data_IF_752692619160
#
_entry.id   IF_752692619160
#
_cell.length_a   1.000
_cell.length_b   1.000
_cell.length_c   1.000
_cell.angle_alpha   90.00
_cell.angle_beta   90.00
_cell.angle_gamma   90.00
#
_symmetry.space_group_name_H-M   'P 1'
#
loop_
_entity.id
_entity.type
_entity.pdbx_description
1 polymer ?
#
# COMPACT_ATOMS: atom_id res chain seq x y z
N UNK A 1 15.91 -3.67 6.17
CA UNK A 1 15.33 -2.28 6.02
C UNK A 1 14.78 -1.65 7.57
N UNK A 2 13.63 -2.49 8.40
CA UNK A 2 13.53 -1.88 9.49
C UNK A 2 14.52 -2.60 10.25
N UNK A 3 14.87 -3.31 10.45
CA UNK A 3 15.64 -4.58 11.41
C UNK A 3 16.87 -4.06 11.39
N UNK A 4 17.84 -3.08 10.02
CA UNK A 4 18.72 -2.47 9.95
C UNK A 4 19.17 -1.61 11.10
N UNK A 5 20.49 -1.85 11.96
CA UNK A 5 20.79 -1.05 12.99
C UNK A 5 21.19 0.26 12.23
N UNK A 6 21.16 1.08 11.70
CA UNK A 6 21.63 1.91 11.26
C UNK A 6 20.13 3.01 10.80
N UNK A 7 19.71 2.06 10.24
CA UNK A 7 17.97 2.69 10.10
C UNK A 7 17.27 2.90 11.48
N UNK A 8 16.85 2.02 12.56
CA UNK A 8 16.71 2.03 13.72
C UNK A 8 17.00 3.45 14.48
N UNK A 9 18.56 3.41 14.68
CA UNK A 9 19.42 4.61 15.21
C UNK A 9 19.16 5.97 14.09
N UNK A 10 18.78 5.99 13.66
CA UNK A 10 18.35 7.48 12.44
C UNK A 10 17.20 7.67 12.67
N UNK A 11 16.12 6.91 13.00
CA UNK A 11 14.72 7.18 13.66
C UNK A 11 14.49 7.22 14.64
N UNK A 12 15.41 6.70 15.75
CA UNK A 12 15.48 7.40 17.56
C UNK A 12 16.44 9.07 17.18
N UNK A 13 17.24 9.04 16.13
CA UNK A 13 17.96 10.46 16.45
C UNK A 13 16.60 11.78 16.24
N UNK A 14 15.74 10.94 15.28
CA UNK A 14 14.79 11.97 14.21
C UNK A 14 13.98 11.68 15.36
N UNK A 15 13.37 10.68 16.01
CA UNK A 15 12.24 11.10 17.28
C UNK A 15 12.57 10.08 18.33
N UNK A 16 12.95 10.94 19.13
CA UNK A 16 13.92 10.47 20.18
C UNK A 16 12.61 9.56 21.48
N UNK A 17 11.33 10.46 21.06
CA UNK A 17 10.13 9.72 22.25
C UNK A 17 9.72 8.38 21.94
N UNK A 18 10.50 8.01 20.59
CA UNK A 18 9.92 6.45 19.84
C UNK A 18 11.52 5.94 20.75
N UNK A 19 10.67 5.09 21.98
CA UNK A 19 11.97 4.46 22.47
C UNK A 19 12.48 2.87 21.67
N UNK A 20 13.19 2.14 22.30
CA UNK A 20 13.25 0.81 21.65
C UNK A 20 12.79 -0.11 21.14
N UNK A 21 11.76 -0.08 22.00
CA UNK A 21 10.55 -1.44 22.12
C UNK A 21 9.16 -0.82 21.36
N UNK A 22 9.66 1.22 21.02
CA UNK A 22 8.12 1.73 20.06
C UNK A 22 8.80 1.45 18.99
N UNK A 23 10.09 0.98 18.13
CA UNK A 23 10.33 0.26 16.88
C UNK A 23 9.63 -0.59 15.95
N UNK A 24 8.95 -1.09 15.45
CA UNK A 24 8.14 -2.41 14.99
C UNK A 24 9.60 -2.81 14.45
N UNK A 25 9.12 -4.40 14.94
CA UNK A 25 9.66 -4.96 14.17
C UNK A 25 9.19 -5.75 12.34
N UNK A 26 10.20 -6.41 11.39
CA UNK A 26 9.73 -6.45 10.44
C UNK A 26 8.25 -7.42 10.50
N UNK A 27 8.31 -8.39 11.43
CA UNK A 27 7.08 -9.17 11.17
C UNK A 27 5.64 -8.21 11.79
N UNK A 28 5.75 -7.32 12.54
CA UNK A 28 4.81 -6.40 12.93
C UNK A 28 4.72 -5.16 12.12
N UNK A 29 5.16 -4.91 11.32
CA UNK A 29 5.31 -4.55 10.25
C UNK A 29 4.49 -5.11 8.94
N UNK A 30 5.04 -5.88 8.76
CA UNK A 30 4.03 -7.01 7.88
C UNK A 30 2.56 -7.10 8.22
N UNK A 31 2.40 -7.45 9.27
CA UNK A 31 1.16 -7.35 9.45
C UNK A 31 0.46 -6.09 9.63
N UNK A 32 0.46 -5.20 10.05
CA UNK A 32 0.45 -3.81 9.98
C UNK A 32 -0.44 -3.26 8.60
N UNK A 33 0.49 -3.41 7.20
CA UNK A 33 0.34 -3.24 6.62
C UNK A 33 -0.45 -4.10 5.39
N UNK A 34 -0.80 -5.74 5.95
CA UNK A 34 -1.79 -6.51 5.44
C UNK A 34 -3.09 -5.65 6.09
N UNK A 35 -3.12 -5.42 7.13
CA UNK A 35 -4.16 -4.88 7.86
C UNK A 35 -5.04 -3.46 7.30
N UNK A 36 -3.48 -2.85 7.25
CA UNK A 36 -4.29 -1.65 6.23
C UNK A 36 -4.85 -1.93 5.15
N UNK A 37 -3.72 -2.61 4.39
CA UNK A 37 -4.26 -3.52 2.87
C UNK A 37 -5.45 -3.92 3.13
N UNK A 38 -6.22 -4.64 3.83
CA UNK A 38 -7.26 -5.15 4.03
C UNK A 38 -8.35 -4.76 3.58
N UNK A 39 -8.42 -3.73 4.75
CA UNK A 39 -9.71 -1.96 5.12
C UNK A 39 -9.64 -1.46 3.76
N UNK A 40 -8.48 -1.39 2.95
CA UNK A 40 -8.35 -0.60 1.76
C UNK A 40 -9.14 -1.23 0.47
N UNK A 41 -8.54 -2.52 0.54
CA UNK A 41 -9.35 -3.49 -0.32
C UNK A 41 -11.08 -3.76 -0.43
N UNK A 42 -11.43 -3.12 0.70
CA UNK A 42 -12.98 -3.35 1.33
C UNK A 42 -13.54 -1.95 0.33
N UNK A 43 -12.85 -1.22 0.83
CA UNK A 43 -13.14 0.32 -0.08
C UNK A 43 -13.11 0.55 -0.88
N UNK A 44 -11.88 0.27 -1.59
CA UNK A 44 -11.87 -0.12 -2.99
C UNK A 44 -12.89 -0.87 -3.94
N UNK A 45 -13.15 -2.28 -3.55
CA UNK A 45 -14.51 -3.28 -3.95
C UNK A 45 -15.79 -2.26 -4.30
N UNK A 46 -15.85 -1.56 -3.01
CA UNK A 46 -16.83 -0.38 -2.87
C UNK A 46 -17.13 0.89 -4.21
N UNK A 47 -16.17 0.92 -4.19
CA UNK A 47 -15.75 2.21 -5.13
C UNK A 47 -15.80 1.53 -6.66
N UNK A 48 -15.43 0.32 -6.58
CA UNK A 48 -15.25 -0.64 -8.37
C UNK A 48 -16.70 -0.44 -8.11
N UNK A 49 -17.59 -1.38 -7.49
CA UNK A 49 -18.89 -1.13 -7.27
C UNK A 49 -19.74 0.23 -7.57
N UNK A 50 -19.52 0.73 -7.56
CA UNK A 50 -19.90 2.25 -7.67
C UNK A 50 -19.49 3.03 -8.95
N UNK A 51 -18.15 2.42 -9.12
CA UNK A 51 -18.06 2.89 -10.79
C UNK A 51 -19.21 3.69 -11.76
N UNK A 52 -18.79 5.05 -12.27
CA UNK A 52 -19.65 5.37 -13.33
C UNK A 52 -19.08 4.93 -14.63
N UNK A 53 -19.74 3.37 -15.46
CA UNK A 53 -19.32 3.18 -16.28
C UNK A 53 -18.43 1.75 -16.41
N UNK A 54 -17.57 1.50 -17.10
CA UNK A 54 -16.88 0.34 -17.02
C UNK A 54 -15.71 -0.12 -16.28
N UNK A 55 -15.55 -1.04 -15.80
CA UNK A 55 -14.15 -0.35 -14.81
C UNK A 55 -13.00 -1.31 -16.45
N UNK A 56 -12.15 -1.37 -16.68
CA UNK A 56 -11.26 -1.33 -17.18
C UNK A 56 -9.76 -1.83 -16.37
N UNK A 57 -9.33 -3.11 -17.06
CA UNK A 57 -7.58 -3.48 -16.67
C UNK A 57 -6.83 -3.33 -17.31
N UNK A 58 -5.96 -2.80 -17.19
CA UNK A 58 -4.45 -3.26 -17.41
C UNK A 58 -3.59 -4.35 -16.87
N UNK A 59 -2.98 -5.45 -17.49
CA UNK A 59 -2.09 -6.25 -16.82
C UNK A 59 -0.68 -6.48 -17.62
N UNK A 60 -0.28 -6.09 -16.76
CA UNK A 60 1.44 -5.89 -17.31
C UNK A 60 2.50 -7.55 -16.81
N UNK A 61 2.89 -8.00 -17.60
CA UNK A 61 3.64 -8.93 -17.67
C UNK A 61 4.79 -9.10 -18.61
N UNK A 62 5.46 -9.32 -17.28
CA UNK A 62 7.06 -9.42 -17.84
C UNK A 62 7.49 -10.80 -16.98
N UNK A 63 8.88 -10.80 -17.21
CA UNK A 63 9.82 -11.73 -16.45
C UNK A 63 11.31 -11.24 -16.12
N UNK A 64 11.73 -11.58 -15.17
CA UNK A 64 13.30 -10.91 -14.49
C UNK A 64 14.56 -11.88 -15.63
N UNK A 65 15.44 -11.44 -14.87
CA UNK A 65 16.52 -11.81 -15.72
C UNK A 65 16.78 -13.06 -15.40
N UNK A 66 15.95 -14.00 -14.57
CA UNK A 66 15.87 -15.15 -14.31
C UNK A 66 14.69 -15.88 -14.74
N UNK A 67 14.33 -15.60 -15.86
CA UNK A 67 13.05 -15.83 -16.46
C UNK A 67 11.55 -15.94 -15.18
N UNK A 68 11.66 -15.78 -13.65
CA UNK A 68 10.21 -15.56 -13.05
C UNK A 68 9.39 -14.55 -13.94
N UNK A 69 7.93 -15.03 -13.89
CA UNK A 69 7.18 -14.47 -14.55
C UNK A 69 6.47 -13.90 -13.32
N UNK A 70 6.29 -12.35 -13.53
CA UNK A 70 5.53 -11.48 -12.56
C UNK A 70 4.15 -11.37 -13.38
N UNK A 71 3.17 -10.32 -12.89
CA UNK A 71 2.01 -10.15 -13.15
C UNK A 71 1.61 -8.71 -12.52
N UNK A 72 1.14 -7.84 -13.16
CA UNK A 72 0.71 -6.64 -12.23
C UNK A 72 -0.71 -6.29 -12.86
N UNK A 73 -1.73 -5.97 -12.01
CA UNK A 73 -3.25 -5.47 -12.71
C UNK A 73 -3.48 -4.59 -11.86
N UNK A 74 -3.54 -2.91 -12.82
CA UNK A 74 -4.16 -2.04 -12.65
C UNK A 74 -5.81 -2.52 -13.29
N UNK A 75 -6.65 -1.65 -12.21
CA UNK A 75 -8.36 -1.55 -12.28
C UNK A 75 -7.91 0.62 -12.77
N UNK A 76 -9.05 0.75 -13.79
CA UNK A 76 -9.32 2.12 -14.74
C UNK A 76 -10.71 2.21 -14.05
N UNK A 77 -11.07 3.43 -13.35
CA UNK A 77 -12.94 3.51 -13.11
C UNK A 77 -13.06 4.94 -13.26
N UNK A 78 -14.07 5.01 -13.39
CA UNK A 78 -14.63 6.70 -13.54
C UNK A 78 -15.47 6.65 -12.43
N UNK A 79 -15.45 7.86 -11.46
CA UNK A 79 -16.11 8.06 -10.63
C UNK A 79 -17.14 9.54 -10.55
N UNK A 80 -18.12 9.52 -10.20
CA UNK A 80 -18.60 11.40 -9.52
C UNK A 80 -18.03 11.41 -9.04
N UNK A 81 -16.72 12.95 -9.12
CA UNK A 81 -16.48 13.70 -7.87
C UNK A 81 -17.45 14.45 -7.26
N UNK A 82 -17.06 13.88 -5.76
CA UNK A 82 -18.23 14.74 -4.97
C UNK A 82 -17.21 16.38 -4.75
N UNK A 83 -18.22 17.42 -4.77
CA UNK A 83 -17.87 18.18 -4.31
C UNK A 83 -16.92 19.04 -3.12
N UNK A 84 -17.14 17.74 -2.35
CA UNK A 84 -16.78 17.85 -0.67
C UNK A 84 -15.63 16.70 -0.30
N UNK A 85 -14.95 16.38 -1.68
CA UNK A 85 -13.60 15.41 -1.67
C UNK A 85 -12.43 16.10 -2.67
N UNK A 86 -12.51 17.23 -2.37
CA UNK A 86 -10.91 17.68 -2.74
C UNK A 86 -10.37 17.87 -1.76
N UNK A 87 -9.44 16.55 -0.92
CA UNK A 87 -8.55 16.73 -0.65
C UNK A 87 -7.80 15.58 -0.76
N UNK A 88 -6.96 15.53 -2.23
CA UNK A 88 -5.80 14.74 -2.00
C UNK A 88 -4.97 15.22 -0.88
#
# INVERSE_FOLDING_TARGET
MIECPEFRRLIRLLRPEIGETGLFHRTKACEMVIEQWQEYFLALKKDLANAQGKVCFTSDLWSDQKLWPFMAITAHWITRANKDSMLV
#
